data_IF_725933411077
#
_entry.id   IF_725933411077
#
_cell.length_a   1.000
_cell.length_b   1.000
_cell.length_c   1.000
_cell.angle_alpha   90.00
_cell.angle_beta   90.00
_cell.angle_gamma   90.00
#
_symmetry.space_group_name_H-M   'P 1'
#
loop_
_entity.id
_entity.type
_entity.pdbx_description
1 polymer ?
#
# COMPACT_ATOMS: atom_id res chain seq x y z
N UNK A 1 7.18 -4.19 -25.56
CA UNK A 1 7.46 -5.39 -25.30
C UNK A 1 6.95 -6.47 -25.91
N UNK A 2 6.99 -7.41 -26.58
CA UNK A 2 6.08 -8.55 -27.43
C UNK A 2 6.49 -9.63 -26.36
N UNK A 3 5.97 -10.64 -26.40
CA UNK A 3 6.05 -11.87 -25.64
C UNK A 3 7.28 -12.68 -25.68
N UNK A 4 7.96 -12.46 -27.01
CA UNK A 4 9.38 -12.99 -27.23
C UNK A 4 10.40 -12.26 -26.54
N UNK A 5 10.01 -11.08 -26.02
CA UNK A 5 11.07 -10.06 -25.44
C UNK A 5 11.16 -10.19 -24.09
N UNK A 6 9.88 -10.59 -23.66
CA UNK A 6 9.58 -10.67 -22.20
C UNK A 6 10.39 -12.14 -21.68
N UNK A 7 9.79 -13.43 -22.53
CA UNK A 7 10.80 -14.87 -22.34
C UNK A 7 12.63 -14.01 -22.36
N UNK A 8 12.96 -13.97 -23.46
CA UNK A 8 14.80 -13.16 -23.70
C UNK A 8 14.66 -12.61 -22.36
N UNK A 9 14.14 -11.66 -21.41
CA UNK A 9 14.56 -10.98 -20.76
C UNK A 9 14.23 -11.89 -19.13
N UNK A 10 13.56 -12.66 -19.38
CA UNK A 10 13.58 -13.67 -18.26
C UNK A 10 14.43 -14.17 -17.69
N UNK A 11 14.55 -15.45 -19.00
CA UNK A 11 15.66 -16.26 -19.51
C UNK A 11 17.02 -15.57 -19.54
N UNK A 12 17.20 -14.31 -19.78
CA UNK A 12 18.69 -13.53 -19.02
C UNK A 12 19.00 -13.75 -17.42
N UNK A 13 17.80 -13.63 -17.01
CA UNK A 13 17.69 -14.00 -15.55
C UNK A 13 16.99 -15.44 -14.46
N UNK A 14 17.34 -16.37 -15.85
CA UNK A 14 17.73 -17.85 -15.44
C UNK A 14 16.14 -18.12 -15.08
N UNK A 15 15.08 -17.71 -15.29
CA UNK A 15 13.34 -17.42 -15.85
C UNK A 15 13.25 -17.88 -17.04
N UNK A 16 12.76 -19.37 -17.44
CA UNK A 16 12.59 -19.82 -18.70
C UNK A 16 10.70 -20.12 -18.33
N UNK A 17 10.25 -19.03 -19.35
CA UNK A 17 8.71 -18.78 -19.28
C UNK A 17 8.14 -19.16 -20.64
N UNK A 18 6.86 -19.89 -20.64
CA UNK A 18 5.74 -20.25 -21.62
C UNK A 18 5.09 -19.25 -22.14
N UNK A 19 4.79 -19.39 -23.33
CA UNK A 19 3.88 -18.27 -24.16
C UNK A 19 2.58 -17.70 -23.94
N UNK A 20 2.29 -18.26 -22.48
CA UNK A 20 1.11 -18.13 -21.90
C UNK A 20 1.51 -17.09 -20.47
N UNK A 21 0.68 -15.99 -21.29
CA UNK A 21 1.18 -14.09 -20.16
C UNK A 21 -0.27 -13.54 -20.64
N UNK A 22 -0.28 -12.87 -19.16
CA UNK A 22 -1.62 -12.19 -18.78
C UNK A 22 -0.72 -10.83 -18.45
N UNK A 23 -1.03 -9.52 -19.29
CA UNK A 23 -0.40 -8.25 -19.12
C UNK A 23 -1.50 -7.69 -18.09
N UNK A 24 -1.03 -6.87 -17.17
CA UNK A 24 -1.99 -5.42 -16.86
C UNK A 24 -0.91 -4.63 -16.81
N UNK A 25 -1.30 -3.40 -17.48
CA UNK A 25 -0.74 -1.66 -17.62
C UNK A 25 -0.90 -0.88 -16.88
N UNK A 26 -2.02 -1.22 -16.07
CA UNK A 26 -2.63 0.09 -14.83
C UNK A 26 -1.19 0.22 -14.10
N UNK A 27 -0.37 -0.06 -13.57
CA UNK A 27 0.69 0.37 -13.30
C UNK A 27 1.67 1.31 -13.54
N UNK A 28 1.52 2.85 -12.94
CA UNK A 28 2.44 3.74 -13.48
C UNK A 28 3.96 3.52 -13.59
N UNK A 29 4.86 2.73 -12.19
CA UNK A 29 6.14 2.62 -12.05
C UNK A 29 6.29 0.97 -13.10
N UNK A 30 5.24 0.43 -13.01
CA UNK A 30 5.82 -0.84 -13.79
C UNK A 30 4.76 -1.27 -14.52
N UNK A 31 5.44 -2.26 -15.59
CA UNK A 31 3.98 -3.27 -16.62
C UNK A 31 4.33 -4.52 -15.37
N UNK A 32 3.17 -4.88 -15.37
CA UNK A 32 3.03 -5.98 -14.74
C UNK A 32 2.49 -7.04 -15.69
N UNK A 33 3.14 -8.63 -15.54
CA UNK A 33 3.10 -9.47 -16.36
C UNK A 33 3.09 -11.10 -15.39
N UNK A 34 1.83 -11.61 -15.59
CA UNK A 34 1.32 -13.07 -15.66
C UNK A 34 1.56 -13.93 -15.88
N UNK A 35 2.69 -14.69 -15.60
CA UNK A 35 3.39 -15.78 -16.62
C UNK A 35 3.85 -17.09 -16.03
N UNK A 36 3.59 -18.26 -16.83
CA UNK A 36 3.47 -19.76 -16.32
C UNK A 36 5.23 -19.71 -16.88
N UNK A 37 5.89 -20.10 -16.03
CA UNK A 37 7.47 -21.12 -16.16
C UNK A 37 6.98 -22.31 -16.89
N UNK A 38 7.93 -22.94 -17.80
CA UNK A 38 8.39 -24.18 -17.96
C UNK A 38 8.10 -25.26 -17.24
N UNK A 39 7.99 -25.20 -16.00
CA UNK A 39 7.83 -26.27 -14.88
C UNK A 39 6.31 -26.31 -14.45
N UNK A 40 5.57 -24.78 -14.68
CA UNK A 40 4.21 -24.98 -14.28
C UNK A 40 4.12 -24.12 -12.94
N UNK A 41 4.90 -23.36 -12.76
CA UNK A 41 4.61 -22.31 -11.37
C UNK A 41 4.49 -20.82 -11.96
N UNK A 42 3.23 -20.51 -11.48
CA UNK A 42 3.05 -18.76 -11.80
C UNK A 42 3.33 -17.80 -11.30
N UNK A 43 4.37 -17.00 -11.83
CA UNK A 43 5.34 -15.90 -11.41
C UNK A 43 4.43 -14.60 -12.01
N UNK A 44 4.85 -13.17 -11.13
CA UNK A 44 4.59 -11.90 -11.80
C UNK A 44 5.69 -11.21 -11.78
N UNK A 45 5.62 -10.73 -12.71
CA UNK A 45 7.23 -10.16 -13.25
C UNK A 45 6.56 -8.31 -13.56
N UNK A 46 7.78 -7.88 -12.19
CA UNK A 46 7.48 -5.99 -12.58
C UNK A 46 8.60 -5.56 -13.79
N UNK A 47 7.85 -5.16 -14.70
CA UNK A 47 8.88 -4.89 -15.77
C UNK A 47 9.30 -3.20 -15.45
N UNK A 48 10.20 -2.03 -14.94
CA UNK A 48 10.42 -0.91 -15.08
C UNK A 48 9.92 -0.29 -16.18
N UNK A 49 8.82 0.92 -16.16
CA UNK A 49 8.62 1.70 -17.02
C UNK A 49 9.26 2.91 -17.66
N UNK A 50 10.40 2.87 -16.40
CA UNK A 50 11.73 4.11 -16.57
C UNK A 50 12.77 3.80 -16.17
N UNK A 51 14.06 4.38 -16.65
CA UNK A 51 15.38 4.31 -15.94
C UNK A 51 14.94 4.93 -14.26
N UNK A 52 15.78 4.71 -13.07
CA UNK A 52 15.99 5.16 -12.10
C UNK A 52 15.00 4.88 -10.82
N UNK A 53 14.88 3.46 -11.22
CA UNK A 53 14.34 2.99 -10.47
C UNK A 53 14.75 1.82 -9.14
N UNK A 54 16.35 1.70 -9.61
CA UNK A 54 17.14 1.16 -9.36
C UNK A 54 17.20 1.09 -7.36
N UNK A 55 17.13 1.89 -6.74
CA UNK A 55 17.10 2.26 -5.57
C UNK A 55 15.64 2.50 -4.64
N UNK A 56 14.35 2.41 -5.26
CA UNK A 56 13.27 2.11 -5.02
C UNK A 56 13.12 0.71 -5.18
N UNK A 57 13.39 -0.17 -5.84
CA UNK A 57 13.84 -1.69 -6.38
C UNK A 57 14.39 -2.40 -5.32
N UNK A 58 16.04 -1.90 -4.67
CA UNK A 58 16.16 -1.88 -3.46
C UNK A 58 16.28 -1.88 -2.32
N UNK A 59 14.90 -1.00 -2.00
CA UNK A 59 14.27 -0.16 -0.67
C UNK A 59 13.43 -1.12 -0.67
N UNK A 60 12.34 -1.42 -1.43
CA UNK A 60 11.34 -2.56 -1.00
C UNK A 60 11.86 -3.54 -1.15
N UNK A 61 12.82 -4.20 -1.60
CA UNK A 61 13.70 -5.46 -1.63
C UNK A 61 14.15 -6.01 -0.52
N UNK A 62 14.03 -4.50 0.29
CA UNK A 62 14.97 -4.79 1.83
C UNK A 62 13.68 -4.54 2.85
N UNK A 63 12.92 -4.34 2.65
CA UNK A 63 11.31 -4.11 3.49
C UNK A 63 10.74 -5.59 3.36
N UNK A 64 10.99 -6.28 1.62
CA UNK A 64 10.32 -7.87 1.88
C UNK A 64 10.92 -8.77 2.76
N UNK A 65 12.28 -8.88 2.49
CA UNK A 65 13.32 -9.12 3.54
C UNK A 65 13.04 -9.29 5.04
N UNK A 66 12.54 -7.97 5.58
CA UNK A 66 12.35 -7.49 6.89
C UNK A 66 11.15 -8.16 7.16
N UNK A 67 9.40 -8.00 6.05
CA UNK A 67 8.28 -8.20 6.86
C UNK A 67 8.29 -9.86 6.99
N UNK A 68 9.16 -10.44 5.73
CA UNK A 68 8.99 -11.81 5.88
C UNK A 68 9.34 -12.74 7.05
N UNK A 69 10.24 -11.62 7.80
CA UNK A 69 10.57 -12.22 9.48
C UNK A 69 9.55 -12.33 10.33
N UNK A 70 8.47 -11.30 10.39
CA UNK A 70 8.04 -11.02 11.66
C UNK A 70 6.60 -11.52 11.00
N UNK A 71 5.94 -11.08 9.50
CA UNK A 71 4.47 -11.61 9.38
C UNK A 71 4.22 -13.25 9.30
N UNK A 72 2.88 -13.75 9.93
CA UNK A 72 2.62 -14.89 9.84
C UNK A 72 1.56 -15.44 7.74
N UNK A 73 1.73 -14.32 7.34
CA UNK A 73 0.91 -13.72 6.77
C UNK A 73 1.81 -13.97 4.58
N UNK A 74 1.62 -14.60 3.61
CA UNK A 74 2.59 -14.42 2.49
C UNK A 74 3.02 -12.61 2.26
N UNK A 75 4.28 -12.52 1.87
CA UNK A 75 4.90 -11.46 1.40
C UNK A 75 5.24 -11.80 -0.06
N UNK A 76 5.11 -10.84 -1.12
CA UNK A 76 5.97 -11.28 -2.03
C UNK A 76 7.87 -11.67 -1.93
N UNK A 77 8.47 -12.70 -2.41
CA UNK A 77 9.38 -13.01 -2.41
C UNK A 77 10.31 -13.11 -3.56
N UNK A 78 10.55 -11.96 -3.97
CA UNK A 78 11.39 -11.44 -4.87
C UNK A 78 12.68 -12.24 -5.34
N UNK A 79 12.19 -12.94 -6.26
CA UNK A 79 12.97 -14.32 -6.50
C UNK A 79 14.73 -13.73 -7.34
N UNK A 80 14.19 -13.19 -8.39
CA UNK A 80 14.53 -12.07 -9.32
C UNK A 80 14.35 -10.34 -9.27
N UNK A 81 15.62 -9.43 -8.46
CA UNK A 81 15.56 -8.73 -8.41
C UNK A 81 16.22 -7.20 -9.04
N UNK A 82 16.26 -7.22 -10.37
CA UNK A 82 17.73 -6.15 -11.01
C UNK A 82 17.20 -4.90 -11.16
N UNK A 83 17.49 -3.87 -12.37
CA UNK A 83 16.52 -2.80 -12.82
C UNK A 83 16.30 -2.93 -13.81
N UNK A 84 15.97 -4.34 -14.23
CA UNK A 84 15.45 -4.47 -15.72
C UNK A 84 14.30 -5.38 -15.44
N UNK A 85 14.08 -6.26 -14.20
CA UNK A 85 13.32 -7.54 -14.13
C UNK A 85 13.32 -7.52 -12.44
N UNK A 86 12.13 -7.46 -12.14
CA UNK A 86 11.43 -7.62 -10.42
C UNK A 86 10.59 -9.15 -10.89
N UNK A 87 10.91 -10.21 -10.45
CA UNK A 87 10.29 -11.62 -10.72
C UNK A 87 10.00 -12.58 -8.89
N UNK A 88 9.08 -12.76 -8.71
CA UNK A 88 8.26 -13.83 -8.07
C UNK A 88 7.62 -14.65 -8.16
N UNK A 89 7.03 -15.98 -7.45
CA UNK A 89 6.18 -16.59 -7.68
C UNK A 89 4.78 -15.80 -6.89
N UNK A 90 3.91 -16.32 -7.71
CA UNK A 90 2.86 -15.64 -7.44
C UNK A 90 2.14 -15.82 -6.21
N UNK A 91 1.49 -15.41 -5.07
CA UNK A 91 1.21 -15.49 -4.09
C UNK A 91 -0.26 -16.64 -4.02
N UNK A 92 -0.85 -17.36 -3.14
CA UNK A 92 -1.52 -18.15 -2.75
C UNK A 92 -3.16 -17.71 -3.77
N UNK A 93 -3.78 -16.38 -2.52
CA UNK A 93 -4.72 -16.15 -3.31
C UNK A 93 -4.68 -14.69 -3.71
N UNK A 94 -5.93 -14.17 -4.04
CA UNK A 94 -6.70 -13.15 -4.64
C UNK A 94 -6.57 -11.70 -3.78
N UNK A 95 -5.96 -10.55 -4.04
CA UNK A 95 -6.29 -9.12 -3.60
C UNK A 95 -8.06 -9.24 -3.22
N UNK A 96 -8.64 -8.66 -1.79
CA UNK A 96 -9.68 -8.68 -1.21
C UNK A 96 -10.49 -7.98 -2.36
N UNK A 97 -9.92 -7.13 -2.54
CA UNK A 97 -10.52 -6.31 -3.97
C UNK A 97 -9.71 -5.91 -5.13
N UNK A 98 -10.62 -6.09 -6.42
CA UNK A 98 -9.77 -6.02 -7.64
C UNK A 98 -10.90 -5.04 -8.78
N UNK A 99 -10.06 -4.35 -9.19
CA UNK A 99 -10.68 -3.17 -10.54
C UNK A 99 -10.97 -4.65 -11.15
N UNK A 100 -11.89 -4.18 -12.32
CA UNK A 100 -12.13 -4.47 -13.53
C UNK A 100 -11.32 -3.31 -14.06
N UNK A 101 -10.02 -3.90 -15.04
CA UNK A 101 -9.63 -3.16 -16.06
C UNK A 101 -10.14 -2.67 -17.40
N UNK A 102 -10.98 -2.77 -17.75
CA UNK A 102 -12.26 -2.58 -18.71
C UNK A 102 -13.48 -1.76 -18.13
N UNK A 103 -14.09 -2.53 -17.32
CA UNK A 103 -15.32 -1.42 -16.88
C UNK A 103 -15.32 -0.87 -16.19
N UNK A 104 -14.07 -0.99 -14.65
CA UNK A 104 -13.84 -0.19 -13.18
C UNK A 104 -14.57 -0.64 -12.52
N UNK A 105 -15.56 -1.71 -12.78
CA UNK A 105 -16.14 -2.23 -11.78
C UNK A 105 -15.28 -3.04 -10.42
N UNK A 106 -15.68 -3.01 -9.29
CA UNK A 106 -15.54 -3.16 -7.87
C UNK A 106 -15.42 -4.98 -7.90
N UNK A 107 -14.39 -5.59 -8.18
CA UNK A 107 -14.78 -7.30 -7.98
C UNK A 107 -14.43 -7.34 -6.16
N UNK A 108 -15.33 -8.26 -5.36
CA UNK A 108 -14.75 -8.72 -4.43
C UNK A 108 -14.43 -10.18 -4.38
N UNK A 109 -13.37 -10.89 -3.94
CA UNK A 109 -12.79 -11.80 -4.19
C UNK A 109 -13.19 -12.73 -3.13
N UNK A 110 -13.85 -12.40 -1.75
CA UNK A 110 -13.99 -12.90 -0.83
C UNK A 110 -15.54 -12.11 -0.29
N UNK A 111 -16.30 -12.70 1.01
CA UNK A 111 -17.39 -12.08 1.60
C UNK A 111 -17.24 -11.10 2.32
N UNK A 112 -17.26 -9.82 1.71
CA UNK A 112 -17.07 -8.62 2.88
C UNK A 112 -17.33 -8.40 4.21
N UNK A 113 -18.57 -8.99 4.01
CA UNK A 113 -18.87 -9.69 5.73
C UNK A 113 -18.23 -10.47 6.37
N UNK A 114 -17.34 -11.06 6.22
CA UNK A 114 -16.66 -12.37 6.59
C UNK A 114 -16.52 -11.85 7.97
N UNK A 115 -16.62 -12.58 9.26
CA UNK A 115 -16.12 -12.43 10.41
C UNK A 115 -14.64 -12.68 10.32
N UNK A 116 -14.22 -13.58 9.38
CA UNK A 116 -12.13 -13.75 9.24
C UNK A 116 -11.71 -12.95 9.16
N UNK A 117 -12.13 -11.88 8.41
CA UNK A 117 -11.57 -11.17 7.79
C UNK A 117 -10.81 -10.11 8.88
N UNK A 118 -12.16 -9.23 9.35
CA UNK A 118 -11.30 -8.50 10.53
C UNK A 118 -10.34 -8.93 11.72
N UNK A 119 -10.62 -10.44 12.11
CA UNK A 119 -9.78 -10.95 13.15
C UNK A 119 -8.40 -11.00 12.38
N UNK A 120 -8.42 -12.01 10.62
CA UNK A 120 -7.05 -12.21 10.30
C UNK A 120 -5.98 -10.25 10.08
N UNK A 121 -7.20 -9.56 9.83
CA UNK A 121 -6.53 -8.09 9.41
C UNK A 121 -6.14 -7.97 10.87
N UNK A 122 -6.68 -7.62 11.32
CA UNK A 122 -6.08 -7.40 13.41
C UNK A 122 -4.81 -7.89 13.05
N UNK A 123 -4.37 -9.09 13.22
CA UNK A 123 -3.36 -10.18 13.00
C UNK A 123 -2.29 -9.42 12.63
N UNK A 124 -2.48 -9.42 11.50
CA UNK A 124 -1.69 -9.00 10.58
C UNK A 124 -1.23 -7.50 10.13
N UNK A 125 -2.03 -6.38 11.24
CA UNK A 125 -1.65 -5.02 11.56
C UNK A 125 -0.91 -5.17 12.09
N UNK A 126 -1.22 -6.12 13.68
CA UNK A 126 -0.91 -6.22 15.33
C UNK A 126 0.92 -6.96 14.60
N UNK A 127 0.91 -7.73 13.66
CA UNK A 127 2.31 -8.36 13.26
C UNK A 127 3.60 -7.11 12.43
N UNK A 128 2.65 -6.30 11.72
CA UNK A 128 3.08 -5.26 10.65
C UNK A 128 3.45 -3.81 12.34
N UNK A 129 2.78 -3.75 12.52
CA UNK A 129 3.09 -2.76 13.69
C UNK A 129 4.02 -3.31 14.86
N UNK A 130 4.04 -4.36 15.30
CA UNK A 130 5.40 -4.99 16.14
C UNK A 130 6.59 -4.83 15.35
N UNK A 131 6.99 -4.88 14.54
CA UNK A 131 8.53 -4.66 13.53
C UNK A 131 8.91 -3.68 14.31
N UNK A 132 10.26 -4.00 15.21
CA UNK A 132 11.16 -3.30 15.88
C UNK A 132 11.75 -2.10 15.15
N UNK A 133 11.92 -0.84 15.91
CA UNK A 133 12.41 0.07 15.04
C UNK A 133 13.96 0.27 15.10
N UNK A 134 14.52 -1.00 15.58
CA UNK A 134 16.20 -1.68 15.62
C UNK A 134 16.15 -1.79 14.34
N UNK A 135 15.35 -2.88 13.68
CA UNK A 135 15.60 -3.47 12.42
C UNK A 135 14.87 -2.88 11.03
N UNK A 136 14.14 -1.91 11.47
CA UNK A 136 13.62 -0.80 10.19
C UNK A 136 14.89 0.16 10.37
N UNK A 137 15.66 0.60 11.53
CA UNK A 137 16.81 1.37 10.89
C UNK A 137 18.40 0.37 10.70
N UNK A 138 18.40 -0.61 11.02
CA UNK A 138 19.45 -1.79 10.18
C UNK A 138 19.14 -1.81 8.96
N UNK A 139 17.91 -1.77 8.34
CA UNK A 139 17.58 -1.81 7.03
C UNK A 139 16.90 -0.29 5.73
N UNK A 140 17.75 0.80 6.80
CA UNK A 140 17.81 2.13 6.14
C UNK A 140 16.73 2.20 5.35
N UNK A 141 15.46 2.31 6.56
CA UNK A 141 14.03 2.93 6.03
C UNK A 141 14.05 3.91 7.00
N UNK A 142 12.98 4.61 6.46
CA UNK A 142 12.59 5.89 7.09
C UNK A 142 11.95 6.07 8.22
N UNK A 143 12.16 6.44 9.13
CA UNK A 143 11.90 6.88 10.52
C UNK A 143 10.95 8.47 11.41
N UNK A 144 9.72 8.23 10.95
CA UNK A 144 9.53 9.32 11.17
C UNK A 144 9.37 9.39 12.77
N UNK A 145 9.20 10.78 13.66
CA UNK A 145 8.89 10.49 14.89
C UNK A 145 7.71 11.11 15.41
N UNK A 146 6.94 11.30 16.27
CA UNK A 146 5.32 11.92 16.36
C UNK A 146 5.99 13.20 16.00
N UNK A 147 6.22 13.85 16.55
CA UNK A 147 6.91 15.49 16.44
C UNK A 147 6.95 15.87 14.90
N UNK A 148 7.56 14.58 13.92
CA UNK A 148 7.28 15.14 12.36
C UNK A 148 6.27 14.73 11.44
N UNK A 149 5.21 14.13 11.84
CA UNK A 149 4.08 13.72 11.63
C UNK A 149 3.25 15.12 10.80
N UNK A 150 3.04 15.65 11.89
CA UNK A 150 2.06 17.40 11.40
C UNK A 150 2.76 18.13 10.42
N UNK A 151 4.10 18.26 10.64
CA UNK A 151 4.94 19.38 9.78
C UNK A 151 5.12 18.72 8.53
N UNK A 152 4.80 17.06 8.19
CA UNK A 152 4.62 16.63 6.64
C UNK A 152 3.95 16.55 6.05
N UNK A 153 2.35 16.37 6.88
CA UNK A 153 1.26 16.76 6.03
C UNK A 153 0.69 18.26 6.36
N UNK A 154 1.48 19.07 7.04
CA UNK A 154 1.47 20.79 6.68
C UNK A 154 2.30 21.04 5.56
N UNK A 155 3.35 20.71 4.72
CA UNK A 155 4.49 20.69 4.26
C UNK A 155 3.58 20.47 2.98
N UNK A 156 2.92 19.04 2.83
CA UNK A 156 2.51 18.44 2.08
C UNK A 156 1.16 19.61 1.31
N UNK A 157 0.13 19.45 2.49
CA UNK A 157 -0.93 20.93 2.18
C UNK A 157 -0.41 21.85 1.66
N UNK A 158 0.80 22.61 1.95
CA UNK A 158 1.22 23.80 1.53
C UNK A 158 1.31 23.12 -0.44
N UNK A 159 2.13 22.45 -0.37
CA UNK A 159 2.89 22.03 -1.63
C UNK A 159 1.57 21.93 -2.89
N UNK A 160 0.69 20.56 -2.70
CA UNK A 160 -0.40 20.55 -2.90
C UNK A 160 -1.21 21.99 -3.32
N UNK A 161 -1.48 22.41 -2.20
CA UNK A 161 -2.20 23.56 -2.52
C UNK A 161 -2.05 24.81 -3.46
N UNK A 162 -0.32 24.58 -3.40
CA UNK A 162 0.56 25.93 -4.85
C UNK A 162 0.56 25.48 -5.61
N UNK A 163 0.84 24.36 -6.21
CA UNK A 163 0.84 23.62 -7.72
C UNK A 163 -0.53 22.64 -8.22
N UNK A 164 -1.44 22.61 -7.27
CA UNK A 164 -2.85 21.86 -7.84
C UNK A 164 -3.72 22.51 -7.36
N UNK A 165 -3.85 23.09 -6.35
CA UNK A 165 -5.15 23.86 -5.52
C UNK A 165 -5.86 22.94 -4.26
N UNK A 166 -6.76 23.04 -4.13
CA UNK A 166 -7.28 22.95 -3.11
C UNK A 166 -8.76 23.56 -2.70
N UNK A 167 -9.92 23.16 -2.44
CA UNK A 167 -10.78 24.02 -1.97
C UNK A 167 -10.86 24.31 -0.68
N UNK A 168 -11.57 25.43 -0.14
CA UNK A 168 -11.69 25.63 1.05
C UNK A 168 -12.16 25.15 2.37
N UNK A 169 -13.20 24.40 1.67
CA UNK A 169 -13.77 23.24 2.85
C UNK A 169 -12.75 22.11 3.16
N UNK A 170 -12.29 21.46 2.37
CA UNK A 170 -10.82 20.56 2.81
C UNK A 170 -9.55 21.06 3.41
N UNK A 171 -8.82 22.05 2.82
CA UNK A 171 -8.01 23.31 3.77
C UNK A 171 -8.62 23.08 4.80
N UNK A 172 -10.11 24.31 4.91
CA UNK A 172 -10.78 24.03 6.36
C UNK A 172 -10.14 23.04 7.02
N UNK A 173 -10.56 21.66 6.46
CA UNK A 173 -11.21 20.47 7.39
C UNK A 173 -9.36 19.71 7.88
N UNK A 174 -8.33 20.52 6.96
CA UNK A 174 -6.76 19.58 7.39
C UNK A 174 -6.42 20.38 8.34
N UNK A 175 -6.41 22.15 7.95
CA UNK A 175 -6.07 22.79 9.50
C UNK A 175 -6.63 22.66 10.47
N UNK A 176 -8.24 22.68 10.80
CA UNK A 176 -8.72 22.04 12.27
C UNK A 176 -8.01 20.55 12.39
N UNK A 177 -7.63 19.52 11.69
CA UNK A 177 -7.13 18.35 11.32
C UNK A 177 -5.41 18.91 12.70
N UNK A 178 -4.58 19.15 11.71
CA UNK A 178 -3.32 19.38 12.19
C UNK A 178 -3.33 20.31 14.10
N UNK A 179 -4.60 21.39 13.60
CA UNK A 179 -4.42 21.84 14.96
C UNK A 179 -5.12 21.62 16.67
N UNK A 180 -5.65 20.12 16.01
CA UNK A 180 -5.64 19.59 17.26
C UNK A 180 -5.27 18.27 17.71
N UNK A 181 -5.01 18.48 19.30
CA UNK A 181 -3.73 18.14 19.79
C UNK A 181 -3.98 16.78 19.75
N UNK A 182 -5.38 16.24 20.41
CA UNK A 182 -5.74 14.88 20.75
C UNK A 182 -6.02 13.87 19.96
N UNK A 183 -5.91 14.36 18.76
CA UNK A 183 -6.10 13.59 17.39
C UNK A 183 -4.54 12.82 17.44
N UNK A 184 -3.51 13.32 17.48
CA UNK A 184 -2.13 12.98 17.45
C UNK A 184 -1.64 11.77 18.70
N UNK A 185 -0.99 10.53 18.21
CA UNK A 185 0.17 9.71 18.93
C UNK A 185 1.08 9.88 19.24
N UNK A 186 1.59 9.96 20.66
CA UNK A 186 2.57 10.06 21.34
C UNK A 186 3.80 8.98 20.43
N UNK A 187 3.28 8.21 19.69
CA UNK A 187 4.07 7.08 19.58
C UNK A 187 4.06 6.97 17.85
N UNK A 188 4.83 6.36 17.30
CA UNK A 188 5.08 6.05 16.02
C UNK A 188 5.60 4.27 16.33
N UNK A 189 4.96 3.68 14.93
CA UNK A 189 5.13 2.37 14.54
C UNK A 189 5.64 1.92 12.95
N UNK A 190 6.12 0.78 12.71
CA UNK A 190 6.21 0.20 11.41
C UNK A 190 5.24 0.00 10.91
N UNK A 191 4.51 0.78 9.50
CA UNK A 191 3.29 0.17 8.57
C UNK A 191 3.54 0.27 7.22
N UNK A 192 2.73 -0.29 6.78
CA UNK A 192 2.72 -0.87 5.50
C UNK A 192 2.87 0.30 4.57
N UNK A 193 2.00 1.57 5.00
CA UNK A 193 2.05 2.66 4.39
C UNK A 193 0.89 2.93 3.26
N UNK A 194 0.47 2.16 2.37
CA UNK A 194 -0.50 1.73 1.35
C UNK A 194 -1.67 0.69 2.19
N UNK A 195 -2.19 0.51 2.62
CA UNK A 195 -2.49 -1.10 3.25
C UNK A 195 -3.91 -0.34 2.51
N UNK A 196 -4.88 -1.52 1.75
CA UNK A 196 -5.88 -1.49 1.77
C UNK A 196 -6.50 -2.56 1.29
N UNK A 197 -7.86 -3.00 0.95
CA UNK A 197 -8.29 -4.33 0.37
C UNK A 197 -7.36 -5.18 -1.04
N UNK A 198 -7.06 -3.62 -2.06
CA UNK A 198 -6.09 -4.04 -2.88
C UNK A 198 -5.17 -4.49 -2.84
N UNK A 199 -4.35 -4.31 -1.26
CA UNK A 199 -3.42 -5.00 -1.51
C UNK A 199 -3.25 -5.52 -0.21
N UNK A 200 -4.51 -6.56 0.04
CA UNK A 200 -4.48 -7.46 1.25
C UNK A 200 -5.22 -8.55 0.33
N UNK A 201 -4.50 -9.79 0.95
CA UNK A 201 -5.24 -10.98 0.32
C UNK A 201 -5.53 -11.74 0.76
N UNK A 202 -6.62 -12.59 0.62
CA UNK A 202 -7.58 -13.28 1.57
C UNK A 202 -8.26 -14.42 0.84
N UNK A 203 -8.42 -15.36 1.65
CA UNK A 203 -9.09 -16.90 0.95
C UNK A 203 -10.13 -16.71 0.70
N UNK A 204 -10.82 -17.29 -0.23
CA UNK A 204 -12.54 -17.66 0.20
C UNK A 204 -13.26 -17.32 1.08
N UNK A 205 -13.07 -17.52 2.39
CA UNK A 205 -14.01 -17.83 3.42
C UNK A 205 -13.28 -16.41 3.94
N UNK A 206 -12.42 -15.36 3.63
CA UNK A 206 -12.30 -14.12 3.94
C UNK A 206 -11.01 -14.26 5.36
N UNK A 207 -10.44 -15.62 5.57
CA UNK A 207 -8.80 -15.02 6.10
C UNK A 207 -7.74 -14.33 5.52
N UNK A 208 -7.24 -13.71 5.77
CA UNK A 208 -6.11 -12.50 5.36
C UNK A 208 -5.16 -13.95 5.00
N UNK A 209 -4.07 -13.82 4.16
CA UNK A 209 -2.83 -14.97 3.79
C UNK A 209 -2.08 -14.19 3.36
N UNK A 210 -1.81 -12.76 2.69
CA UNK A 210 -1.19 -12.49 2.29
C UNK A 210 -1.25 -10.63 2.44
N UNK A 211 0.12 -9.79 2.12
CA UNK A 211 -0.24 -8.62 1.79
C UNK A 211 1.23 -8.03 1.05
N UNK A 212 0.97 -7.11 -0.23
CA UNK A 212 1.66 -6.55 -1.57
C UNK A 212 1.85 -5.65 -1.16
N UNK A 213 2.78 -5.00 -2.47
CA UNK A 213 3.22 -3.35 -2.74
C UNK A 213 3.46 -2.49 -1.22
N UNK A 214 4.63 -3.21 -1.17
CA UNK A 214 4.97 -2.72 0.64
C UNK A 214 6.32 -1.50 0.19
N UNK A 215 6.09 -0.88 -1.01
CA UNK A 215 7.30 0.47 -1.75
C UNK A 215 7.00 1.65 -0.85
N UNK A 216 5.96 1.86 0.02
CA UNK A 216 6.02 2.48 0.96
C UNK A 216 6.09 2.44 2.44
N UNK A 217 6.11 1.05 2.50
CA UNK A 217 6.58 0.96 4.06
C UNK A 217 7.76 1.73 4.84
N UNK A 218 7.57 1.83 6.03
CA UNK A 218 8.29 2.62 7.04
C UNK A 218 7.89 3.00 8.10
N UNK A 219 8.64 3.95 9.23
CA UNK A 219 7.98 3.84 10.46
C UNK A 219 7.17 5.57 10.29
N UNK A 220 5.79 5.12 10.47
CA UNK A 220 4.44 6.40 10.61
C UNK A 220 4.12 6.28 11.93
N UNK A 221 2.92 7.45 11.36
CA UNK A 221 1.80 7.32 12.62
C UNK A 221 0.52 5.98 11.85
N UNK A 222 0.46 5.05 12.86
CA UNK A 222 -0.38 3.54 12.58
C UNK A 222 -1.40 3.94 12.51
N UNK A 223 -2.36 4.90 12.52
CA UNK A 223 -3.56 5.12 11.93
C UNK A 223 -3.95 5.30 10.48
N UNK A 224 -2.51 5.17 9.63
CA UNK A 224 -2.37 4.94 8.47
C UNK A 224 -2.76 4.07 7.60
N UNK A 225 -3.25 2.78 8.35
CA UNK A 225 -2.95 1.64 7.88
C UNK A 225 -4.35 0.74 8.11
N UNK A 226 -4.92 1.60 9.03
CA UNK A 226 -6.58 1.52 9.12
C UNK A 226 -7.73 2.65 8.04
N UNK A 227 -6.86 3.54 7.53
CA UNK A 227 -7.74 4.49 6.86
C UNK A 227 -8.29 3.91 5.63
N UNK A 228 -7.38 2.95 4.71
CA UNK A 228 -8.03 2.37 3.35
C UNK A 228 -9.15 1.37 4.05
N UNK A 229 -9.31 0.74 5.35
CA UNK A 229 -10.49 0.20 5.68
C UNK A 229 -11.46 0.49 5.97
N UNK A 230 -11.62 1.90 6.46
CA UNK A 230 -13.07 2.74 6.94
C UNK A 230 -13.34 3.04 5.85
N UNK A 231 -12.59 3.60 4.27
CA UNK A 231 -13.26 4.03 3.09
C UNK A 231 -13.91 2.65 2.58
N UNK A 232 -13.56 1.34 2.70
CA UNK A 232 -14.19 0.59 1.76
C UNK A 232 -15.45 -0.49 3.06
N UNK A 233 -14.90 -0.38 3.84
CA UNK A 233 -15.63 -1.40 5.45
C UNK A 233 -16.68 -0.10 5.93
N UNK A 234 -16.62 0.79 6.12
CA UNK A 234 -17.40 1.83 6.64
C UNK A 234 -16.72 1.82 7.99
N UNK A 235 -17.74 3.24 8.91
CA UNK A 235 -17.08 2.87 10.47
C UNK A 235 -17.58 1.80 11.54
N UNK A 236 -18.27 1.05 11.27
CA UNK A 236 -18.55 0.19 12.44
C UNK A 236 -17.47 -1.04 12.26
N UNK A 237 -16.80 -1.42 10.95
CA UNK A 237 -15.81 -2.12 10.48
C UNK A 237 -14.62 -1.83 11.08
N UNK A 238 -14.41 -0.19 10.94
CA UNK A 238 -13.63 -0.07 11.41
C UNK A 238 -13.26 0.09 12.99
N UNK A 239 -14.54 0.23 13.80
CA UNK A 239 -14.22 0.05 15.27
C UNK A 239 -14.24 -1.29 15.84
N UNK A 240 -14.57 -2.19 14.99
CA UNK A 240 -14.47 -3.91 15.39
C UNK A 240 -13.04 -4.31 15.06
N UNK A 241 -12.21 -3.47 13.73
CA UNK A 241 -11.05 -3.69 13.81
C UNK A 241 -10.28 -3.10 14.50
N UNK A 242 -10.47 -2.10 15.51
CA UNK A 242 -9.62 -1.67 16.60
C UNK A 242 -9.63 -2.26 17.78
N UNK A 243 -10.68 -2.80 17.82
CA UNK A 243 -11.11 -3.63 18.97
C UNK A 243 -10.42 -4.96 19.29
N UNK A 244 -10.30 -5.57 17.82
CA UNK A 244 -9.96 -7.05 17.51
C UNK A 244 -8.09 -6.38 17.70
N UNK A 245 -7.56 -5.46 17.15
CA UNK A 245 -6.36 -4.82 16.90
C UNK A 245 -5.92 -4.68 18.57
N UNK A 246 -6.78 -4.03 19.60
CA UNK A 246 -6.46 -3.40 20.85
C UNK A 246 -6.19 -5.05 21.45
N UNK A 247 -7.32 -6.11 21.37
CA UNK A 247 -7.53 -7.51 21.71
C UNK A 247 -6.21 -8.42 21.68
N UNK A 248 -4.88 -8.16 20.59
CA UNK A 248 -3.85 -8.74 20.53
C UNK A 248 -2.83 -8.14 21.09
N UNK A 249 -2.96 -7.03 21.53
CA UNK A 249 -1.99 -5.85 22.57
C UNK A 249 -1.17 -4.89 21.56
N UNK A 250 -2.23 -4.50 20.74
CA UNK A 250 -1.84 -3.57 19.34
C UNK A 250 -2.04 -2.25 20.39
N UNK A 251 -1.31 -1.46 20.04
CA UNK A 251 -1.03 0.22 20.77
C UNK A 251 -2.02 1.13 20.13
N UNK A 252 -3.13 1.34 21.14
CA UNK A 252 -4.03 2.20 20.63
C UNK A 252 -4.24 3.38 22.00
N UNK A 253 -4.67 4.93 21.01
CA UNK A 253 -4.97 6.12 21.85
C UNK A 253 -6.62 6.03 21.92
N UNK A 254 -7.18 7.12 22.81
CA UNK A 254 -8.29 7.06 23.00
C UNK A 254 -9.03 7.80 21.44
N UNK A 255 -8.54 8.37 21.03
CA UNK A 255 -8.15 9.27 19.34
C UNK A 255 -7.90 8.44 17.66
N UNK A 256 -7.64 7.10 18.14
CA UNK A 256 -7.17 6.16 17.21
C UNK A 256 -8.02 6.37 15.85
N UNK A 257 -9.68 5.73 16.12
CA UNK A 257 -10.46 6.16 15.17
C UNK A 257 -11.21 7.38 14.72
N UNK A 258 -11.03 8.38 15.07
CA UNK A 258 -11.00 9.33 15.02
C UNK A 258 -9.93 10.07 14.12
N UNK A 259 -8.65 9.85 14.27
CA UNK A 259 -7.22 9.97 13.58
C UNK A 259 -7.60 9.49 12.33
N UNK A 260 -8.13 8.00 12.04
CA UNK A 260 -8.09 6.95 10.84
C UNK A 260 -9.24 7.45 10.37
N UNK A 261 -10.06 8.30 10.27
CA UNK A 261 -10.97 9.55 9.93
C UNK A 261 -10.35 10.17 9.20
N UNK A 262 -9.53 11.33 9.67
CA UNK A 262 -8.93 12.20 9.37
C UNK A 262 -8.16 12.04 8.48
N UNK A 263 -6.96 10.81 8.18
CA UNK A 263 -6.64 10.39 7.55
C UNK A 263 -6.73 9.61 5.89
N UNK A 264 -7.89 8.90 6.58
CA UNK A 264 -8.95 8.72 5.13
C UNK A 264 -9.13 9.65 4.37
N UNK A 265 -9.64 10.83 5.14
CA UNK A 265 -10.02 12.01 4.27
C UNK A 265 -9.23 12.69 3.69
N UNK A 266 -8.24 12.99 4.54
CA UNK A 266 -7.04 12.96 3.30
C UNK A 266 -6.27 12.56 2.59
N UNK A 267 -6.79 11.23 1.80
CA UNK A 267 -6.60 10.90 0.60
C UNK A 267 -6.06 11.75 -0.46
N UNK A 268 -7.30 12.61 -0.69
CA UNK A 268 -7.02 13.42 -2.11
C UNK A 268 -5.48 13.95 -1.83
N UNK A 269 -5.35 14.49 -0.85
CA UNK A 269 -3.92 15.01 -0.55
C UNK A 269 -2.60 14.30 -0.85
N UNK A 270 -2.53 13.26 -0.15
CA UNK A 270 -1.51 12.10 -0.61
C UNK A 270 -1.16 11.69 -2.24
N UNK A 271 -3.17 11.63 -2.80
CA UNK A 271 -2.83 11.58 -4.28
C UNK A 271 -2.14 12.74 -4.91
N UNK A 272 -2.92 13.94 -4.77
CA UNK A 272 -2.31 15.07 -5.05
C UNK A 272 -0.67 15.46 -4.68
N UNK A 273 -0.05 14.65 -4.25
CA UNK A 273 1.20 14.48 -4.23
C UNK A 273 2.13 13.48 -4.78
N UNK A 274 1.12 12.16 -4.98
CA UNK A 274 1.91 11.14 -5.90
C UNK A 274 1.11 11.54 -7.71
N UNK A 275 0.42 12.31 -7.83
CA UNK A 275 0.61 13.25 -8.79
C UNK A 275 1.06 13.99 -9.51
N UNK A 276 1.84 15.03 -8.42
CA UNK A 276 3.09 15.86 -8.56
C UNK A 276 4.20 14.65 -8.74
N UNK A 277 5.13 14.01 -7.86
CA UNK A 277 5.65 13.20 -7.90
C UNK A 277 6.07 12.75 -9.32
N UNK A 278 5.07 11.80 -9.81
CA UNK A 278 4.70 11.07 -10.82
C UNK A 278 4.71 11.91 -12.17
N UNK A 279 4.65 13.16 -12.00
CA UNK A 279 3.90 14.17 -13.20
C UNK A 279 3.33 13.94 -14.72
N UNK A 280 2.37 12.84 -13.90
CA UNK A 280 1.45 12.47 -14.56
C UNK A 280 0.30 13.37 -15.19
N UNK A 281 -0.37 13.73 -16.04
CA UNK A 281 -1.21 14.78 -15.85
C UNK A 281 -2.91 14.31 -16.07
N UNK A 282 -2.65 12.73 -16.24
CA UNK A 282 -4.13 12.03 -15.81
C UNK A 282 -4.46 12.23 -14.41
N UNK A 283 -2.99 11.68 -13.87
CA UNK A 283 -3.05 11.90 -12.43
C UNK A 283 -3.80 13.31 -11.79
N UNK A 284 -3.36 14.26 -12.18
CA UNK A 284 -3.13 15.45 -11.75
C UNK A 284 -4.41 16.18 -12.45
N UNK A 285 -5.43 15.70 -13.15
CA UNK A 285 -6.66 16.07 -13.53
C UNK A 285 -7.17 15.36 -12.29
N UNK A 286 -7.26 14.12 -12.03
CA UNK A 286 -8.07 13.33 -10.89
C UNK A 286 -7.69 13.56 -9.89
N UNK A 287 -6.40 14.12 -9.62
CA UNK A 287 -6.52 14.94 -7.93
C UNK A 287 -7.06 16.50 -7.94
N UNK A 288 -7.29 16.86 -9.29
CA UNK A 288 -7.92 18.07 -9.34
C UNK A 288 -9.19 18.12 -8.53
N UNK A 289 -10.24 17.08 -9.42
CA UNK A 289 -11.52 16.31 -9.18
C UNK A 289 -11.37 16.28 -7.60
N UNK A 290 -10.37 16.01 -7.25
CA UNK A 290 -11.09 14.75 -5.51
C UNK A 290 -10.45 16.28 -4.60
N UNK A 291 -9.87 17.11 -4.62
CA UNK A 291 -9.30 18.22 -4.13
C UNK A 291 -10.27 19.19 -4.60
N UNK A 292 -11.31 18.95 -5.04
CA UNK A 292 -12.21 20.53 -5.50
C UNK A 292 -11.77 21.52 -6.30
N UNK A 293 -11.24 21.51 -7.20
CA UNK A 293 -10.79 22.24 -7.57
C UNK A 293 -11.13 22.56 -9.25
N UNK A 294 -11.95 21.14 -9.86
CA UNK A 294 -12.50 21.10 -10.95
C UNK A 294 -14.03 20.99 -10.64
#
# INVERSE_FOLDING_TARGET
MTIQDIQSLAEAHGLLLTDKMNFNEMGIDFKVVFALDTKGQQWLLRIPRRDGMREQIKKEKRILELVKKHLSVEVPDWRISSTELVAYPILKDNPVLNLDAETYEIIWNMDKDSPKYITSLAKTLFEIHSIPEKEVRENDLKIMKPSDLRPEIANNLQLVKSEIGISEQLETRYRKWLDNDVLWADFTQFIHGDLYAGHVLASKDGAVSGVIDWSTAHIDDPAIDFAGHVTLFGEESLKTLIIEYEKLGGKVWNKLYEQTLERAAASPLMYGLFALETQNESLIVGAKAQLGVI
#
